data_IF_743796268309
#
_entry.id   IF_743796268309
#
_cell.length_a   1.000
_cell.length_b   1.000
_cell.length_c   1.000
_cell.angle_alpha   90.00
_cell.angle_beta   90.00
_cell.angle_gamma   90.00
#
_symmetry.space_group_name_H-M   'P 1'
#
loop_
_entity.id
_entity.type
_entity.pdbx_description
1 polymer ?
#
# COMPACT_ATOMS: atom_id res chain seq x y z
N UNK A 1 3.93 74.56 33.33
CA UNK A 1 5.01 73.55 33.76
C UNK A 1 4.34 72.37 33.73
N UNK A 2 4.41 71.54 32.58
CA UNK A 2 3.31 70.06 32.65
C UNK A 2 4.20 69.47 31.97
N UNK A 3 5.13 68.46 32.83
CA UNK A 3 5.87 67.27 32.20
C UNK A 3 4.59 66.57 31.80
N UNK A 4 4.62 65.75 30.32
CA UNK A 4 3.83 64.96 29.57
C UNK A 4 5.32 63.39 29.94
N UNK A 5 4.77 62.43 30.89
CA UNK A 5 5.04 60.99 30.31
C UNK A 5 4.94 60.36 29.33
N UNK A 6 5.52 60.22 28.65
CA UNK A 6 5.58 59.03 27.22
C UNK A 6 5.43 57.55 27.84
N UNK A 7 4.21 56.98 27.66
CA UNK A 7 4.72 55.49 28.10
C UNK A 7 4.82 55.02 27.00
N UNK A 8 6.16 54.37 27.14
CA UNK A 8 6.02 53.47 25.38
C UNK A 8 5.79 52.19 25.80
N UNK A 9 5.02 51.91 24.99
CA UNK A 9 4.24 50.06 25.16
C UNK A 9 5.56 49.12 23.93
N UNK A 10 5.81 48.46 24.97
CA UNK A 10 6.80 47.32 23.84
C UNK A 10 5.64 46.07 23.57
N UNK A 11 5.42 46.35 22.89
CA UNK A 11 4.17 45.16 22.12
C UNK A 11 5.49 44.22 21.62
N UNK A 12 5.47 43.20 22.63
CA UNK A 12 6.47 41.26 22.11
C UNK A 12 5.40 40.83 21.54
N UNK A 13 5.99 40.47 20.40
CA UNK A 13 5.14 39.39 19.28
C UNK A 13 5.89 38.35 19.52
N UNK A 14 4.86 37.32 20.26
CA UNK A 14 5.39 35.79 20.06
C UNK A 14 4.98 35.12 18.65
N UNK A 15 5.91 35.63 18.32
CA UNK A 15 6.21 34.35 16.97
C UNK A 15 5.60 32.80 17.14
N UNK A 16 4.48 32.80 17.16
CA UNK A 16 4.69 31.07 17.10
C UNK A 16 4.65 30.26 15.91
N UNK A 17 5.84 29.33 16.02
CA UNK A 17 6.62 28.46 15.25
C UNK A 17 6.02 27.11 15.26
N UNK A 18 4.50 27.27 14.32
CA UNK A 18 4.17 25.92 14.18
C UNK A 18 5.21 25.43 13.29
N UNK A 19 5.60 24.42 13.84
CA UNK A 19 6.52 23.41 12.97
C UNK A 19 5.47 22.27 12.31
N UNK A 20 5.48 22.26 10.98
CA UNK A 20 4.56 20.66 10.54
C UNK A 20 4.78 19.59 10.95
N UNK A 21 4.49 18.79 12.07
CA UNK A 21 4.34 17.92 12.48
C UNK A 21 4.19 16.84 10.73
N UNK A 22 5.49 16.53 10.03
CA UNK A 22 5.74 15.34 9.04
C UNK A 22 4.99 13.95 10.29
N UNK A 23 3.85 13.43 9.38
CA UNK A 23 3.79 12.13 9.76
C UNK A 23 4.23 11.36 8.71
N UNK A 24 5.83 11.10 9.72
CA UNK A 24 6.31 10.06 8.77
C UNK A 24 4.91 8.79 9.23
N UNK A 25 4.97 8.33 7.79
CA UNK A 25 4.26 6.77 7.65
C UNK A 25 5.24 5.92 7.67
N UNK A 26 5.01 4.94 8.99
CA UNK A 26 6.03 4.20 9.52
C UNK A 26 6.04 2.93 8.12
N UNK A 27 6.94 2.38 7.90
CA UNK A 27 7.19 1.65 6.83
C UNK A 27 6.96 0.39 7.05
N UNK A 28 5.52 -0.06 6.94
CA UNK A 28 4.88 -1.37 7.37
C UNK A 28 6.11 -2.52 7.00
N UNK A 29 6.48 -2.99 7.91
CA UNK A 29 7.00 -4.40 7.86
C UNK A 29 6.47 -5.64 6.74
N UNK A 30 7.27 -5.31 5.89
CA UNK A 30 6.61 -6.48 4.84
C UNK A 30 6.27 -8.28 5.21
N UNK A 31 5.16 -8.66 5.02
CA UNK A 31 4.74 -9.98 5.30
C UNK A 31 4.31 -10.25 4.05
N UNK A 32 5.15 -11.56 4.16
CA UNK A 32 4.57 -12.98 2.74
C UNK A 32 3.35 -13.51 3.46
N UNK A 33 2.17 -14.27 2.22
CA UNK A 33 1.01 -14.54 2.69
C UNK A 33 1.38 -15.70 2.33
N UNK A 34 0.22 -16.61 2.97
CA UNK A 34 0.33 -18.14 2.36
C UNK A 34 1.26 -19.07 0.89
N UNK A 35 0.87 -17.83 0.36
CA UNK A 35 1.42 -18.38 -1.77
C UNK A 35 3.10 -17.91 -1.51
N UNK A 36 3.38 -16.99 -0.91
CA UNK A 36 4.29 -16.20 -1.20
C UNK A 36 4.30 -15.42 -2.00
N UNK A 37 3.28 -14.74 -1.49
CA UNK A 37 2.75 -13.19 -2.11
C UNK A 37 2.94 -12.09 -0.62
N UNK A 38 2.47 -11.27 -1.31
CA UNK A 38 2.53 -9.83 -0.50
C UNK A 38 1.22 -9.41 0.19
N UNK A 39 0.82 -9.71 1.82
CA UNK A 39 0.03 -9.31 2.53
C UNK A 39 -0.19 -7.78 2.59
N UNK A 40 -0.97 -7.31 2.09
CA UNK A 40 -1.09 -6.42 2.01
C UNK A 40 -2.08 -4.89 2.98
N UNK A 41 -2.74 -5.46 4.48
CA UNK A 41 -3.36 -5.13 5.64
C UNK A 41 -2.91 -6.19 6.63
N UNK A 42 -3.25 -5.32 7.66
CA UNK A 42 -3.18 -6.01 9.16
C UNK A 42 -4.75 -6.61 9.74
N UNK A 43 -5.57 -5.43 8.97
CA UNK A 43 -7.13 -6.05 9.29
C UNK A 43 -7.99 -7.45 8.35
N UNK A 44 -8.64 -8.18 9.12
CA UNK A 44 -9.11 -9.13 8.65
C UNK A 44 -10.52 -8.99 7.47
N UNK A 45 -10.40 -10.09 6.51
CA UNK A 45 -9.52 -10.72 6.04
C UNK A 45 -8.38 -9.38 4.96
N UNK A 46 -7.49 -10.19 5.68
CA UNK A 46 -5.97 -10.17 4.85
C UNK A 46 -5.82 -9.79 3.50
N UNK A 47 -5.66 -9.25 2.84
CA UNK A 47 -5.48 -9.38 1.56
C UNK A 47 -3.63 -9.75 0.74
N UNK A 48 -3.94 -10.84 0.08
CA UNK A 48 -2.32 -11.22 -0.32
C UNK A 48 -2.80 -10.97 -1.87
N UNK A 49 -1.66 -10.43 -2.21
CA UNK A 49 -1.28 -9.88 -3.11
C UNK A 49 -0.30 -10.72 -4.02
N UNK A 50 -0.56 -11.08 -5.22
CA UNK A 50 0.11 -12.82 -5.77
C UNK A 50 0.05 -12.55 -7.65
N UNK A 51 1.40 -12.43 -7.92
CA UNK A 51 1.23 -12.57 -9.39
C UNK A 51 1.40 -13.89 -10.18
N UNK A 52 0.72 -14.23 -10.96
CA UNK A 52 0.57 -15.76 -11.55
C UNK A 52 2.13 -16.05 -12.70
N UNK A 53 2.07 -16.54 -12.65
CA UNK A 53 3.00 -17.48 -14.26
C UNK A 53 2.98 -16.45 -15.33
N UNK A 54 1.62 -16.27 -15.79
CA UNK A 54 0.91 -16.11 -16.70
C UNK A 54 0.94 -14.38 -16.74
N UNK A 55 1.75 -13.41 -15.37
CA UNK A 55 2.10 -12.66 -15.46
C UNK A 55 0.65 -11.71 -15.07
N UNK A 56 -0.53 -12.51 -14.96
CA UNK A 56 -1.76 -11.35 -14.20
C UNK A 56 -1.53 -11.88 -12.04
N UNK A 57 -2.55 -10.76 -12.28
CA UNK A 57 -2.92 -11.03 -10.65
C UNK A 57 -3.78 -11.40 -10.24
N UNK A 58 -3.42 -11.70 -9.30
CA UNK A 58 -4.53 -12.58 -8.52
C UNK A 58 -4.11 -12.25 -6.75
N UNK A 59 -5.76 -11.62 -5.81
CA UNK A 59 -5.69 -11.58 -4.45
C UNK A 59 -6.28 -12.43 -4.11
N UNK A 60 -5.90 -13.39 -3.08
CA UNK A 60 -6.88 -13.83 -1.87
C UNK A 60 -6.98 -13.21 -0.47
N UNK A 61 -8.04 -13.66 0.05
CA UNK A 61 -8.08 -13.26 1.52
C UNK A 61 -8.41 -14.52 2.58
N UNK A 62 -7.26 -13.74 3.46
CA UNK A 62 -7.45 -14.94 4.72
C UNK A 62 -7.45 -14.16 6.11
N UNK A 63 -8.85 -15.29 6.67
CA UNK A 63 -9.02 -14.82 8.47
C UNK A 63 -7.32 -15.04 9.18
N UNK A 64 -7.69 -14.75 10.50
CA UNK A 64 -6.42 -14.36 11.26
C UNK A 64 -6.09 -16.46 11.23
N UNK A 65 -6.67 -17.21 11.08
CA UNK A 65 -6.20 -18.93 11.13
C UNK A 65 -5.65 -19.21 9.50
N UNK A 66 -5.03 -17.91 8.95
CA UNK A 66 -4.77 -18.57 7.25
C UNK A 66 -5.41 -19.56 6.12
N UNK A 67 -6.97 -18.99 6.84
CA UNK A 67 -7.55 -20.00 5.91
C UNK A 67 -8.23 -18.65 4.81
N UNK A 68 -8.50 -19.54 3.65
CA UNK A 68 -8.95 -18.55 2.58
C UNK A 68 -10.42 -18.00 2.32
N UNK A 69 -10.64 -16.56 2.55
CA UNK A 69 -12.30 -16.26 2.69
C UNK A 69 -12.59 -15.98 0.97
N UNK A 70 -13.50 -16.57 1.03
CA UNK A 70 -14.17 -15.85 -0.52
C UNK A 70 -14.34 -14.30 -0.53
N UNK A 71 -13.99 -13.74 -1.57
CA UNK A 71 -14.55 -12.21 -1.80
C UNK A 71 -15.91 -12.47 -2.07
N UNK A 72 -16.50 -11.16 -1.23
CA UNK A 72 -18.01 -10.83 -1.35
C UNK A 72 -18.32 -10.01 -1.92
N UNK A 73 -18.52 -8.76 -1.47
CA UNK A 73 -18.34 -7.09 -1.86
C UNK A 73 -16.61 -6.45 -2.28
N UNK A 74 -15.89 -7.08 -1.87
CA UNK A 74 -14.37 -6.46 -1.99
C UNK A 74 -14.16 -5.88 -3.47
N UNK A 75 -13.37 -5.13 -3.84
CA UNK A 75 -12.95 -4.51 -5.05
C UNK A 75 -11.67 -4.13 -4.88
N UNK A 76 -11.06 -5.14 -5.72
CA UNK A 76 -9.07 -4.54 -6.03
C UNK A 76 -8.65 -3.76 -7.53
N UNK A 77 -8.32 -2.91 -7.51
CA UNK A 77 -7.83 -2.11 -8.58
C UNK A 77 -6.03 -2.21 -8.28
N UNK A 78 -5.32 -2.84 -9.34
CA UNK A 78 -3.78 -2.58 -9.13
C UNK A 78 -3.49 -1.57 -10.59
N UNK A 79 -2.49 -0.41 -10.03
CA UNK A 79 -1.86 0.49 -11.30
C UNK A 79 -0.65 0.32 -11.28
N UNK A 80 -0.09 0.01 -12.24
CA UNK A 80 0.94 -0.01 -12.65
C UNK A 80 1.42 1.27 -12.74
N UNK A 81 3.03 1.16 -12.88
CA UNK A 81 3.16 3.03 -13.25
C UNK A 81 5.02 2.31 -13.87
N UNK A 82 4.85 2.08 -15.07
CA UNK A 82 6.26 1.23 -16.05
C UNK A 82 6.30 2.91 -16.78
N UNK A 83 6.65 2.43 -17.93
CA UNK A 83 6.66 3.18 -19.21
C UNK A 83 5.26 3.83 -19.68
N UNK A 84 4.23 2.89 -19.47
CA UNK A 84 2.91 3.46 -19.36
C UNK A 84 1.94 3.52 -18.11
N UNK A 85 1.13 3.91 -17.66
CA UNK A 85 0.53 3.87 -16.67
C UNK A 85 -1.07 2.75 -17.34
N UNK A 86 -1.01 1.62 -16.56
CA UNK A 86 -1.96 0.58 -16.40
C UNK A 86 -2.61 0.26 -15.50
N UNK A 87 -3.86 0.36 -15.81
CA UNK A 87 -5.27 0.07 -14.55
C UNK A 87 -5.56 -1.38 -14.77
N UNK A 88 -5.40 -2.68 -13.89
CA UNK A 88 -6.25 -3.31 -13.81
C UNK A 88 -6.97 -3.64 -13.05
N UNK A 89 -8.27 -3.95 -13.57
CA UNK A 89 -9.29 -3.90 -12.24
C UNK A 89 -9.80 -5.59 -12.27
N UNK A 90 -9.50 -6.33 -11.17
CA UNK A 90 -9.64 -7.26 -10.84
C UNK A 90 -11.20 -7.84 -10.47
N UNK A 91 -11.02 -9.43 -11.26
CA UNK A 91 -12.94 -9.75 -10.55
C UNK A 91 -12.97 -10.97 -10.29
N UNK A 92 -13.89 -11.79 -9.29
CA UNK A 92 -13.80 -12.79 -8.64
C UNK A 92 -13.86 -13.88 -9.63
N UNK A 93 -12.99 -14.79 -9.30
CA UNK A 93 -13.06 -15.93 -10.12
C UNK A 93 -12.55 -17.57 -8.45
N UNK A 94 -13.80 -17.68 -8.92
CA UNK A 94 -13.88 -18.86 -7.38
C UNK A 94 -13.45 -18.46 -6.20
N UNK A 95 -12.11 -18.68 -5.11
CA UNK A 95 -12.14 -18.14 -3.72
C UNK A 95 -10.71 -16.61 -3.86
N UNK A 96 -10.84 -16.06 -5.06
CA UNK A 96 -9.92 -15.44 -5.46
C UNK A 96 -10.66 -13.90 -6.25
N UNK A 97 -9.69 -13.03 -6.00
CA UNK A 97 -9.89 -11.55 -7.26
C UNK A 97 -8.93 -12.17 -8.24
N UNK A 98 -9.09 -12.25 -9.60
CA UNK A 98 -8.14 -12.26 -10.54
C UNK A 98 -8.38 -11.06 -11.60
N UNK A 99 -6.94 -10.30 -12.14
CA UNK A 99 -7.34 -9.51 -13.48
C UNK A 99 -7.45 -10.04 -14.16
N UNK A 100 -8.03 -9.68 -15.88
CA UNK A 100 -7.78 -9.86 -16.60
C UNK A 100 -7.04 -9.74 -17.60
N UNK A 101 -6.28 -8.34 -17.50
CA UNK A 101 -4.90 -7.90 -18.21
C UNK A 101 -4.25 -8.42 -17.35
N UNK A 102 -2.96 -8.61 -18.07
CA UNK A 102 -1.12 -8.64 -17.49
C UNK A 102 -0.87 -7.53 -16.99
N UNK A 103 0.10 -7.83 -15.86
CA UNK A 103 1.16 -6.65 -15.19
C UNK A 103 2.24 -6.23 -16.39
N UNK A 104 2.74 -5.06 -16.87
CA UNK A 104 3.50 -4.91 -18.36
C UNK A 104 5.01 -5.71 -18.05
N UNK A 105 5.30 -6.07 -18.97
CA UNK A 105 7.24 -6.68 -18.70
C UNK A 105 7.55 -6.23 -18.36
N UNK A 106 8.78 -6.42 -17.30
CA UNK A 106 9.94 -5.98 -16.80
C UNK A 106 9.57 -5.97 -15.45
N UNK A 107 10.49 -5.25 -14.78
CA UNK A 107 10.84 -4.69 -13.32
C UNK A 107 11.37 -3.59 -12.84
N UNK A 108 11.03 -3.32 -11.48
CA UNK A 108 11.12 -1.70 -11.07
C UNK A 108 10.23 -0.68 -11.02
N UNK A 109 9.13 -1.23 -11.58
CA UNK A 109 7.74 0.14 -11.63
C UNK A 109 7.40 0.07 -10.58
N UNK A 110 6.80 1.05 -10.36
CA UNK A 110 5.82 1.21 -8.97
C UNK A 110 4.70 0.65 -9.25
N UNK A 111 4.07 -0.09 -8.00
CA UNK A 111 2.64 -0.83 -8.03
C UNK A 111 1.73 0.33 -7.22
N UNK A 112 0.47 0.51 -7.03
CA UNK A 112 -0.27 0.70 -5.92
C UNK A 112 -1.57 -0.26 -6.41
N UNK A 113 -1.66 -0.83 -5.20
CA UNK A 113 -2.42 -1.87 -5.39
C UNK A 113 -4.08 -1.18 -4.25
N UNK A 114 -5.09 -0.93 -4.93
CA UNK A 114 -6.17 -0.21 -4.28
C UNK A 114 -7.39 -1.31 -3.85
N UNK A 115 -7.40 -1.78 -2.30
CA UNK A 115 -8.70 -2.67 -1.96
C UNK A 115 -9.68 -1.92 -1.29
N UNK A 116 -10.66 -1.96 -1.71
CA UNK A 116 -11.97 -2.32 -1.31
C UNK A 116 -12.79 -3.17 -0.11
N UNK A 117 -13.27 -2.66 0.69
CA UNK A 117 -13.47 -3.74 1.54
C UNK A 117 -15.21 -4.46 1.70
N UNK A 118 -15.68 -3.37 1.31
CA UNK A 118 -16.68 -3.22 0.76
C UNK A 118 -17.19 -2.67 -0.87
N UNK A 119 -18.26 -2.74 -1.40
CA UNK A 119 -18.38 -1.62 -2.65
C UNK A 119 -18.10 -0.23 -2.24
N UNK A 120 -19.08 0.21 -1.06
CA UNK A 120 -19.16 1.74 -0.82
C UNK A 120 -17.87 1.91 0.27
N UNK A 121 -16.59 1.36 0.65
CA UNK A 121 -15.94 1.52 0.98
C UNK A 121 -14.71 2.39 0.59
N UNK A 122 -13.87 3.51 1.04
CA UNK A 122 -13.01 4.47 1.09
C UNK A 122 -12.20 3.07 0.62
N UNK A 123 -11.41 3.42 -0.56
CA UNK A 123 -10.10 2.32 -0.92
C UNK A 123 -8.98 2.79 0.25
N UNK A 124 -8.77 1.87 0.10
CA UNK A 124 -7.06 1.26 0.74
C UNK A 124 -5.97 1.32 -0.24
N UNK A 125 -4.97 2.80 -0.01
CA UNK A 125 -4.00 2.10 -0.89
C UNK A 125 -2.41 1.53 -0.65
N UNK A 126 -1.67 0.83 -1.49
CA UNK A 126 -0.77 0.49 -0.92
C UNK A 126 0.03 0.19 -2.13
N UNK A 127 1.33 0.96 -1.71
CA UNK A 127 2.50 1.29 -2.71
C UNK A 127 3.85 0.54 -2.94
N UNK A 128 4.42 -0.04 -3.47
CA UNK A 128 5.35 -0.68 -4.13
C UNK A 128 5.99 -0.79 -4.77
N UNK A 129 7.37 -1.10 -4.90
CA UNK A 129 8.32 -1.32 -5.90
C UNK A 129 7.89 -2.89 -6.52
N UNK A 130 7.47 -3.00 -7.86
CA UNK A 130 7.27 -4.56 -8.46
C UNK A 130 8.45 -5.04 -8.68
N UNK A 131 9.24 -5.74 -8.20
CA UNK A 131 10.53 -7.25 -8.53
C UNK A 131 10.03 -7.89 -8.51
N UNK A 132 9.69 -9.02 -9.53
CA UNK A 132 9.51 -9.99 -9.79
C UNK A 132 10.60 -10.98 -9.58
N UNK A 133 11.80 -11.15 -9.54
CA UNK A 133 12.69 -11.65 -9.52
C UNK A 133 12.62 -12.77 -7.83
N UNK A 134 13.20 -13.73 -7.74
CA UNK A 134 13.06 -14.23 -6.62
C UNK A 134 14.42 -13.20 -5.48
N UNK A 135 13.90 -12.81 -4.03
CA UNK A 135 14.62 -12.62 -3.41
C UNK A 135 16.06 -13.07 -3.40
N UNK A 136 17.20 -12.35 -3.39
CA UNK A 136 18.55 -12.90 -3.28
C UNK A 136 18.72 -13.82 -1.62
N UNK A 137 18.00 -13.27 -0.86
CA UNK A 137 18.28 -13.75 0.61
C UNK A 137 17.53 -15.04 0.73
N UNK A 138 17.14 -14.79 2.36
CA UNK A 138 17.12 -16.48 2.60
C UNK A 138 15.56 -16.64 2.65
N UNK A 139 14.46 -15.61 2.34
CA UNK A 139 13.36 -16.26 2.80
C UNK A 139 12.77 -16.77 1.20
N UNK A 140 12.97 -16.56 -0.03
CA UNK A 140 12.64 -17.86 -1.26
C UNK A 140 11.43 -17.05 -1.88
N UNK A 141 10.91 -15.73 -1.19
CA UNK A 141 9.95 -14.79 -1.71
C UNK A 141 9.78 -14.06 -3.20
N UNK A 142 9.30 -13.99 -4.12
CA UNK A 142 9.48 -13.06 -5.29
C UNK A 142 9.75 -11.55 -4.25
N UNK A 143 10.61 -10.44 -4.89
CA UNK A 143 10.95 -9.34 -3.93
C UNK A 143 10.26 -8.37 -3.57
N UNK A 144 9.09 -8.15 -4.51
CA UNK A 144 7.75 -7.46 -4.09
C UNK A 144 7.21 -7.90 -2.92
N UNK A 145 7.51 -8.97 -2.14
CA UNK A 145 6.99 -9.64 -1.27
C UNK A 145 8.32 -10.46 -0.08
N UNK A 146 9.45 -9.86 -0.47
CA UNK A 146 10.33 -10.21 0.22
C UNK A 146 10.44 -9.93 1.78
N UNK A 147 10.85 -10.49 3.04
CA UNK A 147 10.62 -10.63 4.36
C UNK A 147 11.83 -10.81 4.72
N UNK A 148 13.33 -10.67 3.89
CA UNK A 148 14.56 -10.62 4.74
C UNK A 148 14.85 -9.16 5.12
N UNK A 149 14.98 -8.94 6.15
CA UNK A 149 15.63 -7.68 6.64
C UNK A 149 17.45 -7.19 5.51
N UNK A 150 17.12 -5.86 5.08
CA UNK A 150 18.18 -5.58 4.52
C UNK A 150 19.78 -5.06 5.32
#
# INVERSE_FOLDING_TARGET
MKTSMTKLVVAAFLAAVTLPMAFAEEAKEVEAGPRRGRLLATDYPRPEFFVEKDHTVSVKFYDKDKKVVSPTDQKVTVIASGTAKEKLQLEKKGDALVSKAKLPEGDGYNLVVQVRSAAKAKPKNFRFTFLNHICGGTCGNPEYACTCDE
#
